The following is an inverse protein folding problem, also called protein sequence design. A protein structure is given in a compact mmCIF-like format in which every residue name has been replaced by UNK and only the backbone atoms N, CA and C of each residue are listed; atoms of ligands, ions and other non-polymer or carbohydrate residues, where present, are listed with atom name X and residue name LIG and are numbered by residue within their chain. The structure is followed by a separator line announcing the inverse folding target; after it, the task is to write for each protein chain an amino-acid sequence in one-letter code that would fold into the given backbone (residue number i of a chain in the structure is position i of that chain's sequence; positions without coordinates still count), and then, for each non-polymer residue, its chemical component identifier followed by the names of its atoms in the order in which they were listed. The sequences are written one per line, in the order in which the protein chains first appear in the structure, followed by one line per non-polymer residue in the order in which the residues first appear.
data_IF_537377839142
#
_entry.id   IF_537377839142
#
_cell.length_a   1.000
_cell.length_b   1.000
_cell.length_c   1.000
_cell.angle_alpha   90.00
_cell.angle_beta   90.00
_cell.angle_gamma   90.00
#
_symmetry.space_group_name_H-M   'P 1'
#
loop_
_entity.id
_entity.type
_entity.pdbx_description
1 polymer ?
#
# COMPACT_ATOMS: atom_id res chain seq x y z
N UNK A 1 -27.58 27.59 1.10
CA UNK A 1 -26.92 26.64 2.86
C UNK A 1 -25.27 27.49 2.46
N UNK A 2 -24.82 28.31 2.75
CA UNK A 2 -23.29 28.66 2.42
C UNK A 2 -22.85 29.51 3.16
N UNK A 3 -23.53 30.22 4.38
CA UNK A 3 -23.16 30.26 5.53
C UNK A 3 -22.53 29.94 6.44
N UNK A 4 -23.23 28.90 6.81
CA UNK A 4 -22.64 27.71 8.07
C UNK A 4 -21.72 27.27 8.32
N UNK A 5 -20.61 27.06 7.07
CA UNK A 5 -19.31 26.72 6.72
C UNK A 5 -17.98 27.90 7.15
N UNK A 6 -18.62 29.11 6.42
CA UNK A 6 -18.23 30.30 7.18
C UNK A 6 -17.80 30.65 8.86
N UNK A 7 -18.60 29.91 9.71
CA UNK A 7 -18.96 30.88 11.14
C UNK A 7 -18.26 29.52 12.21
N UNK A 8 -18.35 28.38 11.69
CA UNK A 8 -18.03 27.28 12.95
C UNK A 8 -16.87 26.20 12.75
N UNK A 9 -16.15 26.60 12.30
CA UNK A 9 -14.53 25.84 12.26
C UNK A 9 -14.07 25.58 10.86
N UNK A 10 -12.93 26.22 11.06
CA UNK A 10 -11.73 25.89 9.86
C UNK A 10 -11.45 24.70 10.02
N UNK A 11 -12.05 23.26 9.22
CA UNK A 11 -11.36 21.86 9.30
C UNK A 11 -9.54 22.39 9.23
N UNK A 12 -8.92 21.91 10.34
CA UNK A 12 -7.72 22.46 10.41
C UNK A 12 -7.00 21.24 9.24
N UNK A 13 -5.75 21.50 8.80
CA UNK A 13 -5.31 20.68 7.76
C UNK A 13 -4.80 19.42 8.32
N UNK A 14 -4.52 19.28 9.91
CA UNK A 14 -4.19 17.88 10.46
C UNK A 14 -5.35 17.09 10.77
N UNK A 15 -6.05 17.80 11.24
CA UNK A 15 -7.44 17.01 11.25
C UNK A 15 -7.84 16.28 9.96
N UNK A 16 -7.80 16.61 8.82
CA UNK A 16 -8.11 15.60 7.58
C UNK A 16 -6.86 14.58 7.47
N UNK A 17 -5.50 15.00 7.51
CA UNK A 17 -4.42 14.35 7.28
C UNK A 17 -4.48 12.83 8.68
N UNK A 18 -4.82 13.58 9.70
CA UNK A 18 -5.09 12.16 10.57
C UNK A 18 -6.31 11.51 10.24
N UNK A 19 -7.72 12.19 9.95
CA UNK A 19 -8.71 11.23 9.49
C UNK A 19 -7.90 10.00 8.08
N UNK A 20 -7.06 10.76 7.19
CA UNK A 20 -6.83 9.90 6.11
C UNK A 20 -5.58 9.11 6.41
N UNK A 21 -4.93 9.07 7.63
CA UNK A 21 -4.12 8.28 8.13
C UNK A 21 -5.08 7.21 8.98
N UNK A 22 -6.22 7.44 9.50
CA UNK A 22 -7.23 6.64 9.87
C UNK A 22 -8.09 5.40 9.28
N UNK A 23 -8.26 6.06 7.67
CA UNK A 23 -9.10 5.52 6.82
C UNK A 23 -8.14 4.13 6.12
N UNK A 24 -6.67 4.78 6.18
CA UNK A 24 -5.74 3.59 5.37
C UNK A 24 -5.19 2.62 6.32
N UNK A 25 -6.16 2.81 7.92
CA UNK A 25 -5.97 1.90 8.59
C UNK A 25 -7.32 0.84 9.07
N UNK A 26 -8.42 1.18 8.51
CA UNK A 26 -9.13 1.10 8.79
C UNK A 26 -9.55 -0.56 8.75
N UNK A 27 -10.06 -1.33 9.57
CA UNK A 27 -10.39 -2.75 9.46
C UNK A 27 -11.51 -3.20 8.54
N UNK A 28 -11.17 -3.56 7.28
CA UNK A 28 -12.21 -3.80 5.96
C UNK A 28 -11.97 -5.53 6.44
N UNK A 29 -13.54 -5.99 6.89
CA UNK A 29 -13.65 -7.19 7.20
C UNK A 29 -14.81 -7.60 6.12
N UNK A 30 -15.18 -8.90 5.28
CA UNK A 30 -15.34 -9.10 4.34
C UNK A 30 -17.26 -9.05 4.78
N UNK A 31 -17.86 -9.18 6.31
CA UNK A 31 -19.27 -9.45 5.94
C UNK A 31 -19.78 -8.32 7.00
N UNK A 32 -19.30 -7.24 6.91
CA UNK A 32 -19.68 -6.28 7.87
C UNK A 32 -19.25 -4.72 7.10
N UNK A 33 -18.17 -4.58 6.94
CA UNK A 33 -17.28 -3.00 6.83
C UNK A 33 -17.55 -2.17 6.13
N UNK A 34 -17.31 -3.01 4.39
CA UNK A 34 -17.45 -2.23 3.10
C UNK A 34 -17.90 -1.03 2.87
N UNK A 35 -19.14 -1.03 3.19
CA UNK A 35 -20.12 0.15 2.73
C UNK A 35 -19.91 0.81 4.18
N UNK A 36 -19.47 0.45 5.01
CA UNK A 36 -19.22 1.68 5.96
C UNK A 36 -17.78 2.42 5.76
N UNK A 37 -16.88 1.56 5.35
CA UNK A 37 -15.61 1.75 4.80
C UNK A 37 -15.91 3.27 3.48
N UNK A 38 -16.88 2.77 2.57
CA UNK A 38 -17.32 3.54 1.29
C UNK A 38 -17.41 4.75 1.87
N UNK A 39 -18.67 4.90 2.56
CA UNK A 39 -19.40 6.34 3.59
C UNK A 39 -18.79 6.76 4.27
N UNK A 40 -17.49 6.56 5.07
CA UNK A 40 -16.41 7.24 5.57
C UNK A 40 -15.51 7.80 4.81
N UNK A 41 -15.02 7.14 3.43
CA UNK A 41 -14.43 7.94 2.34
C UNK A 41 -15.17 9.07 1.60
N UNK A 42 -16.12 8.73 1.17
CA UNK A 42 -17.76 9.57 0.71
C UNK A 42 -17.76 10.95 1.80
N UNK A 43 -17.50 11.08 3.07
CA UNK A 43 -17.40 11.67 4.42
C UNK A 43 -16.19 12.46 4.22
N UNK A 44 -15.50 11.99 3.80
CA UNK A 44 -13.73 12.60 3.78
C UNK A 44 -13.08 13.39 2.70
N UNK A 45 -13.78 13.05 1.96
CA UNK A 45 -13.78 14.09 0.48
C UNK A 45 -13.92 15.80 0.32
N UNK A 46 -15.45 16.02 0.89
CA UNK A 46 -15.40 17.26 0.82
C UNK A 46 -15.41 17.82 2.41
N UNK A 47 -14.61 17.18 3.10
CA UNK A 47 -13.88 17.56 4.39
C UNK A 47 -12.44 18.11 4.12
N UNK A 48 -11.77 17.54 3.37
CA UNK A 48 -10.53 17.72 2.80
C UNK A 48 -10.36 18.62 1.53
N UNK A 49 -11.84 18.67 0.78
CA UNK A 49 -11.39 20.38 -0.18
C UNK A 49 -12.33 21.53 0.91
N UNK A 50 -12.87 20.92 2.16
CA UNK A 50 -13.18 22.37 3.19
C UNK A 50 -11.74 22.75 3.56
N UNK A 51 -10.54 21.86 3.72
CA UNK A 51 -9.61 22.40 4.61
C UNK A 51 -8.53 22.72 3.25
N UNK A 52 -9.01 22.62 2.13
CA UNK A 52 -7.85 23.51 1.09
C UNK A 52 -7.25 22.56 0.56
N UNK A 53 -7.19 21.13 0.59
CA UNK A 53 -6.24 20.05 -0.15
C UNK A 53 -7.55 19.15 -0.79
N UNK A 54 -7.98 19.25 -1.95
CA UNK A 54 -8.86 18.74 -2.56
C UNK A 54 -8.22 17.63 -2.87
N UNK A 55 -8.98 16.15 -2.65
CA UNK A 55 -8.26 15.32 -3.50
C UNK A 55 -9.20 15.29 -4.65
N UNK A 56 -8.05 13.93 -5.48
CA UNK A 56 -9.07 13.25 -7.11
C UNK A 56 -9.48 12.19 -6.34
N UNK A 57 -9.70 12.00 -7.46
CA UNK A 57 -10.38 10.50 -7.73
C UNK A 57 -9.73 9.64 -7.47
N UNK A 58 -8.38 9.52 -8.21
CA UNK A 58 -7.09 8.44 -8.16
C UNK A 58 -6.62 8.55 -6.46
N UNK A 59 -6.56 9.45 -6.07
CA UNK A 59 -5.75 9.72 -4.47
C UNK A 59 -6.99 9.31 -3.51
N UNK A 60 -8.58 9.51 -3.99
CA UNK A 60 -9.56 8.52 -3.20
C UNK A 60 -9.29 6.70 -3.57
N UNK A 61 -9.26 6.54 -4.68
CA UNK A 61 -8.70 4.64 -4.97
C UNK A 61 -7.83 4.60 -4.67
N UNK A 62 -6.61 5.30 -4.26
CA UNK A 62 -5.49 4.69 -3.94
C UNK A 62 -5.33 4.66 -1.95
N UNK A 63 -6.41 5.55 -1.74
CA UNK A 63 -6.30 5.26 -0.41
C UNK A 63 -7.67 4.30 0.03
N UNK A 64 -8.50 3.96 -0.45
CA UNK A 64 -9.36 2.70 -1.04
C UNK A 64 -8.60 1.62 -0.77
N UNK A 65 -7.33 1.48 -1.79
CA UNK A 65 -6.84 0.35 -1.95
C UNK A 65 -6.18 0.04 -1.04
N UNK A 66 -5.19 0.80 -0.34
CA UNK A 66 -4.33 0.42 0.59
C UNK A 66 -5.41 -0.37 1.63
N UNK A 67 -6.15 0.78 2.14
CA UNK A 67 -7.30 -0.63 3.05
C UNK A 67 -7.59 -1.90 3.24
N UNK A 68 -8.11 -1.67 2.06
CA UNK A 68 -8.45 -3.24 1.05
C UNK A 68 -7.24 -4.24 1.32
N UNK A 69 -6.60 -3.75 0.75
CA UNK A 69 -5.02 -4.54 0.09
C UNK A 69 -4.57 -5.32 1.78
N UNK A 70 -4.64 -4.66 3.09
CA UNK A 70 -3.94 -5.72 4.15
C UNK A 70 -5.14 -6.68 4.18
N UNK A 71 -6.34 -6.89 3.67
CA UNK A 71 -7.42 -7.85 3.54
C UNK A 71 -6.96 -8.89 2.80
N UNK A 72 -6.36 -9.78 3.20
CA UNK A 72 -6.14 -11.15 2.54
C UNK A 72 -7.23 -11.50 1.69
N UNK A 73 -8.15 -11.60 2.31
CA UNK A 73 -9.73 -12.70 1.33
C UNK A 73 -10.06 -11.41 0.05
N UNK A 74 -9.31 -10.44 0.29
CA UNK A 74 -9.56 -9.15 -0.85
C UNK A 74 -8.46 -9.59 -2.06
N UNK A 75 -7.57 -10.09 -1.97
CA UNK A 75 -5.97 -9.37 -2.64
C UNK A 75 -6.18 -9.81 -4.14
N UNK A 76 -6.90 -11.36 -4.35
CA UNK A 76 -7.30 -11.52 -6.08
C UNK A 76 -8.41 -10.06 -6.50
N UNK A 77 -8.78 -9.55 -5.85
CA UNK A 77 -10.07 -8.49 -5.94
C UNK A 77 -9.76 -7.38 -6.43
N UNK A 78 -8.33 -6.95 -5.45
CA UNK A 78 -7.23 -6.14 -6.40
C UNK A 78 -6.24 -6.39 -6.96
N UNK A 79 -6.00 -7.15 -7.19
CA UNK A 79 -5.14 -7.81 -8.39
C UNK A 79 -5.86 -7.60 -9.76
N UNK A 80 -7.45 -7.92 -9.98
CA UNK A 80 -8.14 -8.34 -10.83
C UNK A 80 -8.26 -6.58 -10.75
N UNK A 81 -8.69 -5.72 -10.16
CA UNK A 81 -8.85 -4.28 -10.01
C UNK A 81 -7.61 -3.75 -10.99
N UNK A 82 -6.73 -3.67 -10.54
CA UNK A 82 -5.29 -3.28 -10.82
C UNK A 82 -4.91 -3.87 -12.77
N UNK A 83 -5.43 -4.99 -13.03
CA UNK A 83 -5.46 -5.41 -14.20
C UNK A 83 -6.34 -4.92 -15.32
N UNK A 84 -7.49 -4.03 -15.03
CA UNK A 84 -8.14 -3.01 -15.89
C UNK A 84 -7.71 -2.16 -16.52
N UNK A 85 -8.13 -1.84 -17.90
CA UNK A 85 -7.30 -0.55 -18.77
C UNK A 85 -8.36 0.17 -18.73
N UNK A 86 -9.43 0.20 -17.87
CA UNK A 86 -10.40 1.78 -18.08
C UNK A 86 -9.97 2.75 -16.84
N UNK A 87 -10.07 3.75 -17.25
CA UNK A 87 -10.21 5.30 -16.33
C UNK A 87 -10.63 4.59 -14.97
N UNK A 88 -10.06 4.39 -13.82
CA UNK A 88 -10.90 3.91 -12.86
C UNK A 88 -11.43 5.42 -11.79
N UNK A 89 -12.68 5.13 -12.08
CA UNK A 89 -13.73 6.13 -11.09
C UNK A 89 -14.05 5.58 -9.58
N UNK A 90 -14.50 6.21 -8.92
CA UNK A 90 -15.06 6.03 -7.56
C UNK A 90 -15.80 5.15 -7.43
N UNK A 91 -16.80 5.31 -8.19
CA UNK A 91 -17.63 4.89 -8.39
C UNK A 91 -17.93 3.64 -8.68
N UNK A 92 -16.54 3.09 -10.21
CA UNK A 92 -16.35 1.86 -10.37
C UNK A 92 -15.87 1.43 -9.52
N UNK A 93 -14.81 1.80 -8.83
CA UNK A 93 -14.24 1.20 -7.52
C UNK A 93 -15.32 0.73 -6.19
N UNK A 94 -16.57 1.30 -5.81
CA UNK A 94 -17.54 0.81 -5.04
C UNK A 94 -18.04 -0.24 -5.75
N UNK A 95 -18.88 -0.01 -7.12
CA UNK A 95 -19.66 -1.08 -7.97
C UNK A 95 -18.48 -2.52 -7.64
N UNK A 96 -17.81 -2.53 -8.16
CA UNK A 96 -16.61 -3.60 -7.98
C UNK A 96 -16.36 -4.33 -6.85
N UNK A 97 -16.13 -3.00 -6.09
CA UNK A 97 -15.56 -3.98 -4.93
C UNK A 97 -16.82 -4.57 -4.11
N UNK A 98 -18.18 -4.03 -4.00
CA UNK A 98 -19.53 -4.71 -3.43
C UNK A 98 -19.73 -5.85 -3.89
N UNK A 99 -19.87 -5.96 -5.20
CA UNK A 99 -19.93 -7.12 -5.99
C UNK A 99 -19.49 -8.24 -5.87
N UNK A 100 -17.67 -7.97 -5.88
CA UNK A 100 -17.01 -8.82 -5.28
C UNK A 100 -17.21 -9.49 -3.28
N UNK A 101 -17.75 -8.66 -2.85
CA UNK A 101 -18.16 -8.93 -1.18
C UNK A 101 -19.41 -9.95 -1.39
N UNK A 102 -20.46 -9.31 -2.35
CA UNK A 102 -21.70 -10.38 -2.26
C UNK A 102 -20.96 -11.78 -3.07
N UNK A 103 -20.45 -11.64 -4.16
CA UNK A 103 -19.74 -12.77 -4.44
C UNK A 103 -18.63 -13.84 -3.14
N UNK A 104 -18.70 -13.37 -2.42
CA UNK A 104 -17.59 -13.91 -1.45
C UNK A 104 -19.15 -14.56 -0.17
N UNK A 105 -20.12 -13.88 0.14
CA UNK A 105 -20.86 -13.93 1.16
C UNK A 105 -21.71 -15.17 0.17
N UNK A 106 -22.07 -15.51 -1.09
CA UNK A 106 -22.99 -16.56 -1.47
C UNK A 106 -22.24 -17.68 -1.44
N UNK A 107 -20.67 -17.28 -2.04
CA UNK A 107 -19.93 -18.97 -1.55
C UNK A 107 -19.74 -19.40 -0.09
N UNK A 108 -19.55 -18.31 0.74
CA UNK A 108 -19.39 -18.86 1.94
C UNK A 108 -20.86 -20.13 2.23
N UNK A 109 -21.90 -19.24 1.89
CA UNK A 109 -23.28 -19.95 2.28
C UNK A 109 -23.52 -21.01 1.76
N UNK A 110 -23.08 -21.23 0.64
CA UNK A 110 -22.85 -22.63 -0.22
C UNK A 110 -22.33 -23.58 -0.26
N UNK A 111 -20.99 -23.24 0.77
CA UNK A 111 -20.52 -24.16 1.15
C UNK A 111 -20.95 -24.81 2.13
N UNK A 112 -20.88 -26.62 2.21
CA UNK A 112 -21.50 -27.39 3.43
C UNK A 112 -20.25 -27.22 4.49
N UNK A 113 -18.77 -26.66 4.74
CA UNK A 113 -18.28 -26.35 5.66
C UNK A 113 -18.43 -24.43 6.35
N UNK A 114 -19.11 -24.17 5.51
CA UNK A 114 -19.92 -22.58 5.98
C UNK A 114 -20.57 -23.02 7.84
N UNK A 115 -21.70 -23.95 7.89
CA UNK A 115 -22.67 -24.33 8.89
C UNK A 115 -21.83 -24.74 10.07
N UNK A 116 -20.86 -25.24 10.53
CA UNK A 116 -19.46 -25.70 10.65
C UNK A 116 -18.37 -25.23 11.60
N UNK A 117 -17.83 -23.49 11.06
CA UNK A 117 -16.59 -23.69 11.58
C UNK A 117 -16.65 -22.31 12.13
N UNK A 118 -17.02 -21.35 13.11
CA UNK A 118 -16.55 -20.64 13.49
C UNK A 118 -15.22 -20.10 14.16
N UNK A 119 -14.50 -21.12 13.67
CA UNK A 119 -12.88 -20.36 14.05
C UNK A 119 -11.89 -20.53 12.64
N UNK A 120 -10.94 -19.15 12.17
CA UNK A 120 -10.43 -20.01 11.50
C UNK A 120 -9.22 -20.62 11.11
N UNK A 121 -8.83 -21.86 10.64
CA UNK A 121 -7.51 -22.59 10.58
C UNK A 121 -7.25 -22.20 9.22
N UNK A 122 -5.86 -22.51 9.28
CA UNK A 122 -5.02 -21.60 8.23
C UNK A 122 -5.22 -22.38 6.60
N UNK A 123 -5.63 -23.64 6.94
CA UNK A 123 -6.22 -24.60 5.31
C UNK A 123 -7.32 -23.71 5.03
N UNK A 124 -8.31 -23.38 5.55
CA UNK A 124 -9.64 -22.49 5.23
C UNK A 124 -9.15 -21.34 4.14
N UNK A 125 -8.51 -20.71 4.47
CA UNK A 125 -7.44 -19.73 3.85
C UNK A 125 -6.96 -19.62 2.61
N UNK A 126 -6.85 -20.86 2.20
CA UNK A 126 -6.05 -21.41 1.14
C UNK A 126 -7.05 -21.81 0.34
N UNK A 127 -8.09 -22.39 0.66
CA UNK A 127 -9.59 -23.15 0.17
C UNK A 127 -10.36 -21.77 -0.61
N UNK A 128 -10.37 -21.24 0.49
CA UNK A 128 -11.04 -19.50 0.02
C UNK A 128 -10.09 -18.74 -0.90
N UNK A 129 -8.75 -18.44 -1.37
CA UNK A 129 -7.86 -18.09 -2.25
C UNK A 129 -8.55 -19.11 -3.73
N UNK A 130 -8.24 -20.82 -3.60
CA UNK A 130 -8.65 -21.44 -4.72
C UNK A 130 -9.87 -21.15 -4.98
N UNK A 131 -10.89 -20.68 -4.17
CA UNK A 131 -12.25 -20.70 -4.82
C UNK A 131 -12.53 -18.89 -5.54
N UNK A 132 -11.57 -18.26 -4.27
CA UNK A 132 -11.84 -16.83 -5.71
C UNK A 132 -11.15 -16.59 -6.81
N UNK A 133 -9.93 -17.54 -7.00
CA UNK A 133 -9.60 -17.44 -8.54
C UNK A 133 -10.63 -18.05 -9.50
N UNK A 134 -11.12 -19.09 -9.20
CA UNK A 134 -12.17 -19.98 -10.02
C UNK A 134 -13.49 -18.88 -10.71
N UNK A 135 -13.95 -18.19 -9.55
CA UNK A 135 -14.59 -16.69 -9.83
C UNK A 135 -14.50 -15.89 -10.32
N UNK A 136 -13.00 -15.62 -10.36
CA UNK A 136 -12.64 -14.73 -11.02
C UNK A 136 -12.44 -14.84 -12.40
N UNK A 137 -12.04 -16.39 -12.81
CA UNK A 137 -12.00 -16.74 -14.23
C UNK A 137 -13.54 -16.55 -14.70
N UNK A 138 -14.24 -16.70 -14.40
CA UNK A 138 -16.01 -16.62 -14.80
C UNK A 138 -16.30 -15.27 -15.29
N UNK A 139 -15.79 -14.38 -14.43
CA UNK A 139 -15.80 -12.61 -14.64
C UNK A 139 -15.39 -12.03 -15.32
N UNK A 140 -13.81 -12.58 -15.94
CA UNK A 140 -13.07 -12.03 -16.82
C UNK A 140 -12.99 -12.91 -18.36
N UNK A 141 -14.23 -13.94 -18.54
CA UNK A 141 -14.68 -14.21 -19.68
C UNK A 141 -15.95 -14.53 -19.86
N UNK A 142 -17.02 -13.49 -20.15
CA UNK A 142 -18.27 -13.78 -20.61
C UNK A 142 -18.52 -14.99 -21.75
N UNK A 143 -19.20 -16.37 -21.71
CA UNK A 143 -19.65 -16.98 -22.44
C UNK A 143 -19.93 -16.04 -23.71
N UNK A 144 -19.32 -16.10 -24.78
CA UNK A 144 -19.54 -15.28 -25.89
C UNK A 144 -21.22 -15.42 -26.67
N UNK A 145 -21.22 -14.18 -27.40
CA UNK A 145 -23.09 -14.45 -27.14
C UNK A 145 -23.31 -15.45 -28.21
N UNK A 146 -24.42 -16.26 -27.82
CA UNK A 146 -24.79 -17.38 -29.02
C UNK A 146 -24.93 -16.60 -30.29
N UNK A 147 -24.53 -17.35 -31.63
CA UNK A 147 -25.12 -16.83 -32.64
C UNK A 147 -26.43 -16.48 -33.40
N UNK A 148 -26.66 -15.07 -33.08
CA UNK A 148 -28.13 -14.86 -33.11
C UNK A 148 -28.86 -15.87 -34.48
N UNK A 149 -30.08 -16.51 -34.18
CA UNK A 149 -30.90 -17.35 -35.22
C UNK A 149 -31.12 -16.62 -36.66
N UNK A 150 -31.05 -16.89 -37.60
CA UNK A 150 -31.59 -16.16 -38.86
C UNK A 150 -32.78 -15.00 -38.79
N UNK A 151 -32.77 -14.05 -39.27
CA UNK A 151 -34.13 -12.72 -39.02
C UNK A 151 -34.78 -13.69 -40.33
N UNK A 152 -36.52 -13.26 -40.46
CA UNK A 152 -37.01 -13.82 -40.71
C UNK A 152 -37.25 -12.36 -41.62
N UNK A 153 -37.94 -12.47 -42.96
CA UNK A 153 -37.82 -11.37 -44.26
C UNK A 153 -38.48 -10.10 -44.04
N UNK A 154 -38.55 -8.96 -44.59
CA UNK A 154 -38.70 -7.36 -44.45
C UNK A 154 -40.09 -6.84 -44.99
N UNK A 155 -40.66 -5.86 -43.99
CA UNK A 155 -41.43 -5.32 -44.12
C UNK A 155 -41.97 -4.08 -43.75
N UNK A 156 -42.58 -2.27 -43.80
CA UNK A 156 -42.04 -1.53 -44.96
C UNK A 156 -41.75 -0.35 -44.11
N UNK A 157 -40.98 0.92 -44.94
CA UNK A 157 -40.10 1.79 -44.03
C UNK A 157 -40.74 2.97 -42.99
N UNK A 158 -39.91 2.75 -41.67
CA UNK A 158 -40.21 4.56 -40.81
C UNK A 158 -39.22 5.29 -40.33
N UNK A 159 -39.62 6.36 -41.08
CA UNK A 159 -38.91 7.84 -40.58
C UNK A 159 -37.32 7.55 -39.66
N UNK A 160 -36.67 8.79 -40.94
CA UNK A 160 -35.86 8.84 -40.93
C UNK A 160 -35.14 9.60 -39.25
N UNK A 161 -33.76 9.05 -38.90
CA UNK A 161 -33.21 9.73 -37.60
C UNK A 161 -32.64 10.94 -37.44
N UNK A 162 -33.15 11.64 -36.53
CA UNK A 162 -31.87 13.02 -36.50
C UNK A 162 -30.74 12.78 -36.47
N UNK A 163 -29.97 14.07 -36.54
CA UNK A 163 -28.44 14.41 -36.49
C UNK A 163 -28.13 14.08 -34.87
N UNK A 164 -26.76 13.20 -34.71
CA UNK A 164 -25.98 12.97 -33.87
C UNK A 164 -25.90 14.08 -33.33
N UNK A 165 -25.28 14.25 -31.91
CA UNK A 165 -24.19 15.93 -31.42
C UNK A 165 -23.29 15.56 -31.66
N UNK A 166 -22.17 16.74 -31.76
CA UNK A 166 -20.73 16.67 -32.13
C UNK A 166 -20.18 16.15 -31.11
N UNK A 167 -19.00 14.72 -31.53
CA UNK A 167 -17.99 14.23 -30.68
C UNK A 167 -16.87 15.59 -30.42
N UNK A 168 -17.50 15.70 -29.06
CA UNK A 168 -16.06 16.63 -28.30
C UNK A 168 -14.38 15.96 -28.45
N UNK A 169 -13.70 16.58 -29.38
CA UNK A 169 -11.88 15.82 -29.53
C UNK A 169 -11.48 15.20 -28.04
N UNK A 170 -11.13 14.20 -27.42
CA UNK A 170 -11.05 13.67 -26.43
C UNK A 170 -9.69 13.65 -26.53
N UNK A 171 -9.07 13.54 -28.16
CA UNK A 171 -7.61 12.93 -28.30
C UNK A 171 -6.89 14.05 -27.93
N UNK A 172 -7.07 15.26 -27.42
CA UNK A 172 -5.94 16.27 -27.18
C UNK A 172 -5.98 16.31 -25.89
N UNK A 173 -7.47 15.87 -24.79
CA UNK A 173 -7.16 15.67 -23.34
C UNK A 173 -6.10 14.66 -22.69
N UNK A 174 -5.72 13.14 -23.79
CA UNK A 174 -5.47 12.47 -23.34
C UNK A 174 -4.28 12.88 -23.56
N UNK A 175 -3.41 13.44 -24.64
CA UNK A 175 -2.08 14.11 -24.73
C UNK A 175 -1.57 14.75 -24.16
N UNK A 176 -2.38 15.49 -23.13
CA UNK A 176 -1.80 16.41 -22.09
C UNK A 176 -1.47 16.06 -20.40
N UNK A 177 -3.19 14.60 -20.48
CA UNK A 177 -3.03 13.69 -19.49
C UNK A 177 -1.41 13.36 -19.20
N UNK A 178 -1.20 12.60 -20.82
CA UNK A 178 -0.06 11.20 -20.79
C UNK A 178 1.26 12.02 -20.65
N UNK A 179 1.10 14.00 -20.85
CA UNK A 179 2.67 14.85 -20.42
C UNK A 179 2.84 14.97 -19.27
N UNK A 180 1.49 14.94 -18.50
CA UNK A 180 1.53 15.10 -16.32
C UNK A 180 2.05 13.80 -15.77
N UNK A 181 1.53 13.09 -16.74
CA UNK A 181 1.56 11.46 -15.94
C UNK A 181 3.31 11.46 -15.88
N UNK A 182 4.00 11.69 -17.12
CA UNK A 182 5.63 11.91 -17.62
C UNK A 182 6.22 12.37 -16.82
N UNK A 183 5.77 13.46 -16.44
CA UNK A 183 6.39 14.58 -15.60
C UNK A 183 6.65 13.88 -13.99
N UNK A 184 5.37 13.43 -13.52
CA UNK A 184 5.27 12.98 -12.40
C UNK A 184 5.66 11.62 -12.04
N UNK A 185 6.02 10.85 -13.14
CA UNK A 185 6.85 9.48 -13.16
C UNK A 185 8.52 10.17 -12.63
N UNK A 186 8.95 10.80 -13.99
CA UNK A 186 10.22 11.83 -13.76
C UNK A 186 10.92 12.47 -12.04
N UNK A 187 9.64 12.74 -11.46
CA UNK A 187 9.91 13.32 -10.12
C UNK A 187 9.60 12.51 -9.62
N UNK A 188 8.88 11.19 -9.28
CA UNK A 188 9.59 10.46 -8.36
C UNK A 188 10.79 9.31 -8.35
N UNK A 189 10.95 9.04 -9.92
CA UNK A 189 12.48 8.77 -10.11
C UNK A 189 13.71 9.29 -9.26
N UNK A 190 13.12 10.88 -9.53
CA UNK A 190 14.12 11.60 -8.71
C UNK A 190 14.17 11.69 -7.51
N UNK A 191 13.19 11.67 -6.80
CA UNK A 191 13.08 11.52 -5.49
C UNK A 191 13.82 10.00 -4.48
N UNK A 192 13.75 9.02 -5.64
CA UNK A 192 13.46 7.82 -5.08
C UNK A 192 15.18 7.66 -4.89
N UNK A 193 15.94 8.54 -6.32
CA UNK A 193 17.06 8.58 -6.93
C UNK A 193 17.93 8.99 -4.76
N UNK A 194 17.27 10.57 -4.41
CA UNK A 194 17.67 11.14 -3.72
C UNK A 194 17.73 9.94 -2.29
N UNK A 195 16.33 9.54 -1.65
CA UNK A 195 16.32 8.48 -0.98
C UNK A 195 17.47 7.08 -0.79
N UNK A 196 17.82 6.82 -1.91
CA UNK A 196 19.23 5.71 -2.17
C UNK A 196 20.57 6.78 -1.99
N UNK A 197 20.86 7.52 -0.70
CA UNK A 197 22.24 7.79 -0.38
C UNK A 197 23.11 6.68 -0.84
N UNK A 198 24.12 6.98 -1.57
CA UNK A 198 25.22 5.59 -1.87
C UNK A 198 25.75 5.26 0.07
N UNK A 199 25.56 3.84 0.13
CA UNK A 199 26.56 3.17 1.54
C UNK A 199 27.25 4.21 1.60
N UNK A 200 28.71 5.09 1.77
CA UNK A 200 29.73 5.71 2.16
C UNK A 200 30.30 4.04 2.10
N UNK A 201 31.29 3.53 1.52
CA UNK A 201 31.85 2.03 2.07
C UNK A 201 32.50 2.66 2.99
N UNK A 202 32.45 1.51 4.19
CA UNK A 202 32.86 1.28 4.94
C UNK A 202 34.76 1.71 5.43
N UNK A 203 34.97 3.00 6.10
CA UNK A 203 36.35 3.05 5.66
C UNK A 203 37.13 2.24 6.71
N UNK A 204 37.70 1.42 6.41
CA UNK A 204 38.92 0.46 7.04
C UNK A 204 39.55 0.79 8.35
N UNK A 205 39.35 0.26 9.54
CA UNK A 205 39.77 0.32 10.68
C UNK A 205 41.28 0.87 11.04
N UNK A 206 41.56 2.07 11.14
CA UNK A 206 43.65 2.40 10.80
C UNK A 206 43.75 1.86 12.49
N UNK A 207 43.34 1.71 13.50
CA UNK A 207 43.81 1.24 14.60
C UNK A 207 42.46 1.37 15.42
N UNK A 208 43.12 1.05 17.59
CA UNK A 208 41.87 1.10 18.72
C UNK A 208 41.39 2.19 18.82
N UNK A 209 40.26 1.90 18.87
CA UNK A 209 39.39 3.24 18.99
C UNK A 209 39.84 3.84 20.74
N UNK A 210 39.85 5.67 20.62
CA UNK A 210 39.95 5.87 21.80
C UNK A 210 38.73 6.45 22.76
N UNK A 211 38.56 6.98 23.76
CA UNK A 211 37.64 8.01 24.20
C UNK A 211 36.69 7.18 24.91
N UNK A 212 35.92 8.45 25.69
CA UNK A 212 34.08 8.03 25.76
C UNK A 212 33.45 7.77 24.76
N UNK A 213 32.26 7.02 24.63
CA UNK A 213 30.85 7.36 23.76
C UNK A 213 30.34 8.55 24.11
N UNK A 214 29.56 9.27 23.17
CA UNK A 214 28.92 10.24 23.74
C UNK A 214 27.53 9.88 24.34
N UNK A 215 27.50 8.62 23.94
CA UNK A 215 26.19 7.90 25.17
C UNK A 215 27.01 6.55 25.85
N UNK A 216 26.06 6.80 27.21
CA UNK A 216 26.80 5.44 28.27
C UNK A 216 26.63 4.11 27.21
N UNK A 217 27.31 3.50 27.24
CA UNK A 217 27.30 1.66 26.71
C UNK A 217 26.38 1.11 28.29
N UNK A 218 25.36 0.39 27.02
CA UNK A 218 24.39 -0.63 27.69
C UNK A 218 24.88 -1.47 28.93
N UNK A 219 24.42 -1.79 29.71
CA UNK A 219 25.25 -3.06 31.03
C UNK A 219 25.87 -4.00 30.37
N UNK A 220 24.86 -4.56 29.18
CA UNK A 220 25.78 -6.28 29.09
C UNK A 220 26.88 -6.14 28.21
N UNK A 221 27.40 -4.94 27.27
CA UNK A 221 28.78 -4.68 26.75
C UNK A 221 29.65 -4.88 27.69
N UNK A 222 29.74 -6.07 28.39
CA UNK A 222 30.91 -6.36 29.84
C UNK A 222 31.81 -6.85 29.12
N UNK A 223 32.46 -7.06 28.08
CA UNK A 223 33.82 -7.73 27.70
C UNK A 223 34.72 -6.51 26.86
N UNK A 224 35.72 -7.37 26.50
CA UNK A 224 36.65 -6.04 26.29
C UNK A 224 37.58 -6.89 25.31
N UNK A 225 37.08 -5.91 23.72
CA UNK A 225 38.04 -6.14 22.44
C UNK A 225 39.11 -5.10 22.11
N UNK A 226 40.64 -5.58 21.93
CA UNK A 226 41.76 -4.59 21.43
C UNK A 226 41.07 -3.62 20.15
N UNK A 227 40.27 -4.34 19.43
CA UNK A 227 40.02 -3.05 18.24
C UNK A 227 38.84 -2.52 18.75
N UNK A 228 37.54 -2.73 19.69
CA UNK A 228 36.74 -1.98 19.84
C UNK A 228 36.56 -1.27 21.19
N UNK A 229 37.09 -1.60 22.18
CA UNK A 229 37.11 -1.42 23.82
C UNK A 229 36.17 -2.01 24.02
N UNK A 230 35.28 -1.27 25.26
CA UNK A 230 34.42 -2.11 25.77
C UNK A 230 33.17 -2.70 24.76
N UNK A 231 32.95 -3.66 24.96
CA UNK A 231 32.27 -4.41 23.78
C UNK A 231 31.15 -5.66 24.29
N UNK A 232 30.48 -6.18 23.47
CA UNK A 232 29.50 -7.44 23.42
C UNK A 232 30.49 -8.99 23.06
N UNK A 233 32.16 -8.46 23.10
CA UNK A 233 32.61 -9.78 22.70
C UNK A 233 33.67 -9.81 23.29
N UNK A 234 34.31 -10.70 23.69
CA UNK A 234 35.93 -10.94 23.67
C UNK A 234 37.02 -10.75 22.57
N UNK A 235 38.56 -10.17 22.92
CA UNK A 235 38.95 -10.06 21.89
C UNK A 235 39.10 -11.39 20.91
N UNK A 236 39.26 -12.24 20.79
CA UNK A 236 39.49 -13.53 19.92
C UNK A 236 37.87 -13.37 19.06
N UNK A 237 37.21 -13.07 19.57
CA UNK A 237 35.81 -13.02 19.03
C UNK A 237 35.47 -12.10 17.87
N UNK A 238 36.20 -11.11 17.97
CA UNK A 238 36.08 -10.09 17.09
C UNK A 238 36.27 -10.33 15.57
N UNK A 239 35.13 -10.07 14.86
CA UNK A 239 35.53 -10.19 13.49
C UNK A 239 35.73 -8.94 12.93
N UNK A 240 35.87 -7.80 13.18
CA UNK A 240 36.30 -6.63 12.87
C UNK A 240 37.86 -6.33 13.35
N UNK A 241 38.88 -7.29 13.41
CA UNK A 241 39.89 -6.70 13.63
C UNK A 241 40.58 -5.73 12.70
N UNK A 242 41.33 -4.44 13.96
CA UNK A 242 41.98 -4.04 12.93
C UNK A 242 43.47 -4.79 12.63
N UNK A 243 44.42 -4.65 11.83
CA UNK A 243 45.66 -4.69 11.24
C UNK A 243 46.41 -5.36 12.61
N UNK A 244 46.57 -4.21 13.68
CA UNK A 244 47.50 -5.31 14.11
C UNK A 244 47.17 -5.90 16.21
N UNK A 245 45.05 -6.18 15.82
CA UNK A 245 44.72 -6.95 16.75
C UNK A 245 44.91 -7.66 17.68
N UNK A 246 45.23 -7.67 19.03
CA UNK A 246 45.89 -8.53 19.83
C UNK A 246 44.63 -9.67 20.33
N UNK A 247 44.30 -10.90 20.04
CA UNK A 247 43.35 -11.41 20.59
C UNK A 247 43.50 -12.25 22.24
N UNK A 248 44.73 -11.65 22.98
CA UNK A 248 44.48 -12.08 24.25
C UNK A 248 44.75 -10.54 25.51
N UNK A 249 43.86 -9.63 24.77
CA UNK A 249 43.86 -8.57 25.11
C UNK A 249 42.69 -8.45 26.34
N UNK A 250 42.05 -8.00 27.12
CA UNK A 250 41.34 -8.50 28.48
C UNK A 250 41.40 -6.86 29.11
N UNK A 251 39.93 -6.87 29.56
CA UNK A 251 39.54 -6.02 30.29
C UNK A 251 40.70 -5.11 31.53
N UNK A 252 41.35 -6.22 31.88
CA UNK A 252 42.25 -5.62 32.96
C UNK A 252 43.55 -5.86 32.20
N UNK A 253 44.59 -6.71 31.23
CA UNK A 253 45.54 -5.58 30.36
C UNK A 253 44.95 -6.08 28.98
N UNK A 254 44.73 -4.32 28.51
CA UNK A 254 44.67 -3.59 27.66
C UNK A 254 45.40 -3.85 26.38
N UNK A 255 46.86 -4.28 26.51
CA UNK A 255 47.57 -4.40 25.64
C UNK A 255 48.12 -3.39 24.84
N UNK A 256 47.69 -1.82 25.36
CA UNK A 256 47.62 -0.90 24.27
C UNK A 256 46.75 -0.62 23.13
N UNK A 257 45.48 -1.31 23.20
CA UNK A 257 44.57 -1.84 22.66
C UNK A 257 43.48 -0.60 23.17
N UNK A 258 42.54 -0.51 22.29
CA UNK A 258 41.20 0.57 22.72
C UNK A 258 40.84 0.84 24.26
N UNK A 259 40.67 2.37 24.31
CA UNK A 259 40.02 2.31 25.45
C UNK A 259 38.84 2.59 25.56
N UNK A 260 38.19 2.85 24.58
CA UNK A 260 36.90 3.31 24.34
C UNK A 260 35.98 2.98 25.39
N UNK A 261 35.10 3.49 25.85
CA UNK A 261 34.13 3.15 26.93
C UNK A 261 34.71 2.26 28.22
N UNK A 262 35.95 2.93 28.55
CA UNK A 262 36.65 1.78 29.76
C UNK A 262 36.76 2.65 30.81
N UNK A 263 36.19 3.48 31.18
CA UNK A 263 36.18 4.36 31.86
C UNK A 263 35.12 3.65 33.45
#
# INVERSE_FOLDING_TARGET
MTWLLQTYGQVKYSTVVEEQAALTKYPVQVHTTLTDFFTKIDEHVPRATAAGVPLTEFQVIAIAKQAIQKNTSFQQAVMAWNARQQQPTWIAFKQFFLQQQNDLEQVLEETPAGQMFHTPTADDHQLMMQLMNMLLEQHQNPPAPAPAPPAPAPAPPALAPAPAPPTQDHSAFHAAQAAEIQLLRAAIDALQANVRRPRRPPQPMTGPRQGQPSRPIPAHFNKYCYTHGRCNHDSPGCRNKCPDHKDEATMANKMGGSTFGCS
#
